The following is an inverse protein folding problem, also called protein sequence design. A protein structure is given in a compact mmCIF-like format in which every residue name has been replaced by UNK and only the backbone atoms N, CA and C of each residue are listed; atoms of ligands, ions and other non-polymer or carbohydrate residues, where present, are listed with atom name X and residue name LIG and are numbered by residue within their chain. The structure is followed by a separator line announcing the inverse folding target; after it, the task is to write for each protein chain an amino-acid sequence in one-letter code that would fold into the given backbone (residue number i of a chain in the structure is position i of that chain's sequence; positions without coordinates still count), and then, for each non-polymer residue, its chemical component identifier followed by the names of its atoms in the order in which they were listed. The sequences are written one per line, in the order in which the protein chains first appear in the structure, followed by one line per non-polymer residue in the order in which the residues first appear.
data_IF_762550737861
#
_entry.id   IF_762550737861
#
_cell.length_a   1.000
_cell.length_b   1.000
_cell.length_c   1.000
_cell.angle_alpha   90.00
_cell.angle_beta   90.00
_cell.angle_gamma   90.00
#
_symmetry.space_group_name_H-M   'P 1'
#
loop_
_entity.id
_entity.type
_entity.pdbx_description
1 polymer ?
#
# COMPACT_ATOMS: atom_id res chain seq x y z
N UNK A 1 -21.14 5.91 21.45
CA UNK A 1 -20.22 4.85 20.84
C UNK A 1 -19.14 6.46 21.32
N UNK A 2 -18.75 6.40 22.54
CA UNK A 2 -17.99 7.72 23.00
C UNK A 2 -16.46 7.38 21.94
N UNK A 3 -16.19 8.92 21.24
CA UNK A 3 -15.25 9.25 20.56
C UNK A 3 -13.73 9.45 21.72
N UNK A 4 -13.59 8.65 22.46
CA UNK A 4 -12.16 8.99 23.13
C UNK A 4 -11.30 7.91 23.66
N UNK A 5 -11.29 6.50 22.48
CA UNK A 5 -10.10 5.51 23.39
C UNK A 5 -9.28 5.43 22.17
N UNK A 6 -9.57 6.09 20.72
CA UNK A 6 -7.85 6.15 20.10
C UNK A 6 -6.51 6.59 20.49
N UNK A 7 -5.68 6.09 20.24
CA UNK A 7 -4.45 6.78 21.27
C UNK A 7 -4.41 7.91 21.20
N UNK A 8 -4.09 8.36 22.40
CA UNK A 8 -4.36 9.96 22.03
C UNK A 8 -2.93 10.56 21.74
N UNK A 9 -2.52 11.53 21.42
CA UNK A 9 -1.41 12.51 21.55
C UNK A 9 -0.39 11.69 22.48
N UNK A 10 -0.44 11.12 23.32
CA UNK A 10 0.49 10.61 24.96
C UNK A 10 1.87 9.47 24.14
N UNK A 11 0.84 8.89 23.54
CA UNK A 11 1.73 7.91 22.49
C UNK A 11 2.51 8.37 21.53
N UNK A 12 2.06 9.52 21.30
CA UNK A 12 2.62 9.78 19.95
C UNK A 12 3.74 11.22 20.17
N UNK A 13 3.66 11.62 21.93
CA UNK A 13 4.52 12.84 22.25
C UNK A 13 5.49 12.65 22.05
N UNK A 14 6.34 12.03 21.95
CA UNK A 14 8.12 11.46 21.51
C UNK A 14 8.69 11.85 20.55
N UNK A 15 7.69 11.31 19.13
CA UNK A 15 8.63 10.72 18.29
C UNK A 15 8.04 11.95 17.02
N UNK A 16 8.84 12.92 16.81
CA UNK A 16 8.38 14.32 15.71
C UNK A 16 8.10 13.28 14.57
N UNK A 17 8.43 12.18 14.12
CA UNK A 17 7.86 11.08 12.98
C UNK A 17 6.51 11.38 13.38
N UNK A 18 6.11 10.18 13.73
CA UNK A 18 4.64 9.42 14.30
C UNK A 18 3.99 10.75 14.14
N UNK A 19 4.50 12.35 14.47
CA UNK A 19 3.38 13.36 14.48
C UNK A 19 3.64 13.81 13.48
N UNK A 20 4.16 13.97 12.33
CA UNK A 20 4.27 14.15 11.65
C UNK A 20 3.63 13.35 9.60
N UNK A 21 3.73 12.05 10.50
CA UNK A 21 2.58 10.60 9.16
C UNK A 21 1.18 11.25 10.18
N UNK A 22 0.79 11.68 11.39
CA UNK A 22 -0.46 11.68 11.59
C UNK A 22 -1.16 13.24 10.66
N UNK A 23 -0.27 14.28 10.89
CA UNK A 23 -0.54 15.50 10.15
C UNK A 23 -1.13 15.28 8.85
N UNK A 24 0.00 14.55 8.09
CA UNK A 24 -0.47 14.47 6.83
C UNK A 24 -1.27 13.30 6.17
N UNK A 25 -1.47 12.36 7.08
CA UNK A 25 -2.34 11.64 6.30
C UNK A 25 -3.63 11.17 7.35
N UNK A 26 -3.99 11.97 8.21
CA UNK A 26 -5.06 12.06 9.35
C UNK A 26 -6.53 12.01 8.64
N UNK A 27 -6.28 12.96 6.79
CA UNK A 27 -7.65 13.33 6.03
C UNK A 27 -7.40 12.47 5.04
N UNK A 28 -9.29 11.81 4.29
CA UNK A 28 -9.16 11.42 2.96
C UNK A 28 -8.72 12.55 1.76
N UNK A 29 -7.67 11.93 0.90
CA UNK A 29 -7.55 12.74 -0.43
C UNK A 29 -8.22 12.25 -1.33
N UNK A 30 -9.35 12.82 -1.49
CA UNK A 30 -10.46 12.51 -2.83
C UNK A 30 -9.46 12.27 -3.57
N UNK A 31 -9.31 13.62 -3.89
CA UNK A 31 -8.51 13.36 -5.33
C UNK A 31 -7.66 12.97 -5.75
N UNK A 32 -6.81 12.30 -4.68
CA UNK A 32 -5.73 11.09 -5.06
C UNK A 32 -6.60 10.15 -5.24
N UNK A 33 -7.61 9.51 -4.59
CA UNK A 33 -8.71 8.34 -4.45
C UNK A 33 -9.30 8.39 -5.91
N UNK A 34 -9.82 9.42 -6.52
CA UNK A 34 -10.52 9.76 -8.03
C UNK A 34 -9.47 9.59 -9.08
N UNK A 35 -8.29 10.51 -8.70
CA UNK A 35 -6.95 10.02 -9.68
C UNK A 35 -6.22 8.28 -10.31
N UNK A 36 -6.44 7.45 -8.58
CA UNK A 36 -6.34 6.17 -8.67
C UNK A 36 -6.94 5.40 -9.81
N UNK A 37 -8.18 5.42 -9.42
CA UNK A 37 -9.37 4.67 -9.46
C UNK A 37 -10.30 5.35 -11.34
N UNK A 38 -10.17 6.23 -11.48
CA UNK A 38 -10.60 7.16 -12.75
C UNK A 38 -9.89 6.90 -14.23
N UNK A 39 -8.34 7.90 -13.74
CA UNK A 39 -7.38 7.80 -14.67
C UNK A 39 -7.39 6.50 -15.15
N UNK A 40 -7.59 5.86 -16.66
CA UNK A 40 -7.56 4.64 -17.16
C UNK A 40 -6.21 4.11 -17.01
N UNK A 41 -5.50 5.18 -17.40
CA UNK A 41 -3.77 3.88 -17.53
C UNK A 41 -2.83 4.27 -16.34
N UNK A 42 -3.30 4.97 -15.45
CA UNK A 42 -2.98 5.17 -14.10
C UNK A 42 -3.93 3.97 -12.96
N UNK A 43 -4.97 3.57 -13.42
CA UNK A 43 -5.69 2.40 -13.26
C UNK A 43 -5.69 1.05 -13.11
N UNK A 44 -5.32 1.11 -14.86
CA UNK A 44 -4.75 -0.22 -14.97
C UNK A 44 -3.54 -0.69 -14.60
N UNK A 45 -2.47 0.21 -14.38
CA UNK A 45 -1.61 -0.31 -13.35
C UNK A 45 -1.46 -0.77 -12.09
N UNK A 46 -1.98 0.23 -11.65
CA UNK A 46 -2.38 0.31 -10.06
C UNK A 46 -3.04 -1.63 -9.62
N UNK A 47 -4.24 -1.57 -11.21
CA UNK A 47 -4.90 -2.84 -10.83
C UNK A 47 -3.79 -4.13 -10.74
N UNK A 48 -3.10 -3.81 -11.88
CA UNK A 48 -2.30 -4.78 -12.18
C UNK A 48 -1.18 -5.06 -11.02
N UNK A 49 -0.84 -4.29 -10.24
CA UNK A 49 -0.14 -4.22 -9.16
C UNK A 49 -0.72 -4.95 -7.69
N UNK A 50 -1.70 -4.32 -7.41
CA UNK A 50 -2.73 -4.70 -6.35
C UNK A 50 -2.96 -6.59 -6.88
N UNK A 51 -3.29 -6.60 -8.24
CA UNK A 51 -3.77 -8.26 -8.45
C UNK A 51 -2.93 -9.30 -8.29
N UNK A 52 -1.96 -9.20 -7.42
CA UNK A 52 -1.43 -10.04 -6.33
C UNK A 52 -1.79 -10.31 -5.14
N UNK A 53 -2.67 -9.59 -4.55
CA UNK A 53 -3.33 -9.93 -3.60
C UNK A 53 -4.79 -10.18 -3.66
N UNK A 54 -5.46 -10.67 -5.47
CA UNK A 54 -6.55 -11.22 -5.88
C UNK A 54 -6.50 -12.68 -5.89
N UNK A 55 -7.78 -13.07 -5.24
CA UNK A 55 -8.19 -14.38 -5.03
C UNK A 55 -9.34 -14.73 -3.96
N UNK A 56 -10.10 -15.56 -3.98
CA UNK A 56 -10.94 -15.80 -2.93
C UNK A 56 -10.93 -15.94 -1.66
N UNK A 57 -11.61 -16.49 -0.36
CA UNK A 57 -11.72 -15.73 0.78
C UNK A 57 -11.84 -14.54 1.49
N UNK A 58 -11.18 -14.63 2.85
CA UNK A 58 -11.20 -13.47 3.57
C UNK A 58 -9.75 -12.65 3.06
N UNK A 59 -9.97 -11.27 3.00
CA UNK A 59 -9.07 -10.05 2.54
C UNK A 59 -8.75 -9.47 3.49
N UNK A 60 -7.64 -9.18 4.01
CA UNK A 60 -7.51 -8.12 4.92
C UNK A 60 -6.53 -7.50 4.19
N UNK A 61 -6.67 -5.52 4.15
CA UNK A 61 -6.02 -5.11 3.96
C UNK A 61 -5.70 -3.93 4.86
N UNK A 62 -4.70 -3.60 5.78
CA UNK A 62 -3.94 -2.96 6.40
C UNK A 62 -3.29 -1.72 5.68
N UNK A 63 -4.06 -0.81 6.58
CA UNK A 63 -3.52 0.70 5.37
C UNK A 63 -4.17 0.86 4.19
N UNK A 64 -5.47 0.24 4.61
CA UNK A 64 -6.01 0.99 3.67
C UNK A 64 -6.58 2.02 2.64
N UNK A 65 -6.16 2.92 3.41
CA UNK A 65 -6.70 4.74 3.06
C UNK A 65 -8.50 4.79 2.71
N UNK A 66 -7.79 5.64 1.77
CA UNK A 66 -9.21 5.55 0.83
C UNK A 66 -9.95 4.67 0.31
N UNK A 67 -9.21 3.24 0.57
CA UNK A 67 -9.40 2.00 -0.27
C UNK A 67 -9.32 1.92 -1.35
N UNK A 68 -8.36 2.63 -2.35
CA UNK A 68 -7.96 2.62 -3.58
C UNK A 68 -7.37 1.12 -4.05
N UNK A 69 -6.73 0.63 -3.58
CA UNK A 69 -6.57 -1.15 -3.70
C UNK A 69 -7.87 -1.94 -3.81
N UNK A 70 -8.77 -1.87 -2.38
CA UNK A 70 -9.86 -2.68 -2.55
C UNK A 70 -10.69 -2.56 -3.68
N UNK A 71 -11.03 -1.03 -4.33
CA UNK A 71 -11.58 -0.22 -5.45
C UNK A 71 -11.14 -1.26 -6.43
N UNK A 72 -10.15 -1.42 -6.40
CA UNK A 72 -9.44 -2.51 -8.28
C UNK A 72 -9.14 -3.77 -7.76
N UNK A 73 -9.59 -4.52 -6.54
CA UNK A 73 -9.36 -5.85 -6.73
C UNK A 73 -11.03 -5.97 -6.75
N UNK A 74 -11.70 -5.23 -6.20
CA UNK A 74 -13.52 -5.08 -6.93
C UNK A 74 -13.80 -5.93 -5.75
N UNK A 75 -15.44 -6.73 -6.21
CA UNK A 75 -16.35 -7.65 -5.12
C UNK A 75 -15.51 -9.00 -5.97
N UNK A 76 -15.59 -9.23 -4.56
CA UNK A 76 -15.31 -10.93 -4.51
C UNK A 76 -16.12 -12.00 -3.61
N UNK A 77 -15.65 -13.18 -4.04
CA UNK A 77 -16.26 -13.93 -3.01
C UNK A 77 -15.57 -13.78 -1.59
N UNK A 78 -16.54 -14.18 -0.54
CA UNK A 78 -15.75 -13.85 0.47
C UNK A 78 -15.74 -12.38 1.14
N UNK A 79 -15.40 -12.30 2.37
CA UNK A 79 -15.27 -10.85 3.46
C UNK A 79 -13.87 -10.31 3.06
N UNK A 80 -13.64 -9.09 2.74
CA UNK A 80 -13.39 -7.84 2.48
C UNK A 80 -13.27 -7.14 3.57
N UNK A 81 -12.07 -6.52 4.21
CA UNK A 81 -11.67 -6.14 5.18
C UNK A 81 -10.40 -5.01 5.39
N UNK A 82 -10.84 -3.38 5.50
CA UNK A 82 -9.91 -2.80 5.23
C UNK A 82 -9.78 -1.91 6.68
N UNK A 83 -8.53 -1.84 7.22
CA UNK A 83 -7.90 -1.11 8.07
C UNK A 83 -7.05 0.08 7.89
N UNK A 84 -6.95 1.02 8.57
CA UNK A 84 -6.38 2.36 9.06
C UNK A 84 -6.72 2.79 9.97
N UNK A 85 -5.73 3.78 10.86
CA UNK A 85 -5.29 4.21 11.80
C UNK A 85 -6.07 5.67 11.56
N UNK A 86 -6.60 6.16 10.14
CA UNK A 86 -7.13 7.54 10.38
C UNK A 86 -8.67 7.37 9.54
N UNK A 87 -9.58 7.20 11.18
CA UNK A 87 -10.89 6.74 10.63
C UNK A 87 -11.52 7.50 9.80
N UNK A 88 -11.12 9.05 9.69
CA UNK A 88 -12.19 10.03 8.61
C UNK A 88 -11.59 9.41 7.33
N UNK A 89 -10.92 8.60 6.95
CA UNK A 89 -10.37 8.12 5.39
C UNK A 89 -10.95 6.52 5.47
N UNK A 90 -11.68 5.68 6.51
CA UNK A 90 -12.57 4.77 6.43
C UNK A 90 -13.67 5.08 6.31
N UNK A 91 -14.10 6.14 7.03
CA UNK A 91 -15.54 7.00 6.41
C UNK A 91 -15.60 6.97 5.08
N UNK A 92 -14.74 7.93 4.80
CA UNK A 92 -14.35 7.86 2.70
C UNK A 92 -14.75 6.49 2.10
N UNK A 93 -13.81 5.77 2.33
CA UNK A 93 -13.75 4.44 1.71
C UNK A 93 -15.17 3.60 2.24
N UNK A 94 -15.74 3.69 2.98
CA UNK A 94 -17.18 2.95 3.55
C UNK A 94 -17.90 3.05 2.71
N UNK A 95 -18.18 4.69 2.15
CA UNK A 95 -19.22 5.08 0.83
C UNK A 95 -18.78 5.07 -0.74
N UNK A 96 -17.39 5.03 -0.62
CA UNK A 96 -16.81 4.31 -1.73
C UNK A 96 -16.72 2.92 -2.68
N UNK A 97 -16.65 1.81 -1.84
CA UNK A 97 -16.43 0.49 -1.29
C UNK A 97 -17.76 -0.58 -0.68
N UNK A 98 -19.19 -0.22 -1.05
CA UNK A 98 -19.89 -0.86 -0.57
C UNK A 98 -19.72 -1.97 -0.29
N UNK A 99 -19.10 -3.09 -0.58
CA UNK A 99 -18.76 -4.42 -0.12
C UNK A 99 -17.65 -4.46 0.26
N UNK A 100 -16.96 -3.23 1.00
CA UNK A 100 -15.88 -3.44 1.94
C UNK A 100 -16.38 -3.38 3.25
N UNK A 101 -15.77 -4.29 3.97
CA UNK A 101 -15.85 -3.85 5.64
C UNK A 101 -14.51 -2.71 6.23
N UNK A 102 -14.82 -1.44 7.36
CA UNK A 102 -13.94 -0.58 7.23
C UNK A 102 -13.81 -0.66 8.61
N UNK A 103 -12.39 -0.49 9.83
CA UNK A 103 -12.49 -0.76 10.93
C UNK A 103 -11.29 -0.25 11.44
N UNK A 104 -11.08 1.08 12.29
CA UNK A 104 -10.00 2.25 12.78
C UNK A 104 -9.08 0.68 13.43
N UNK A 105 -7.87 0.68 13.21
CA UNK A 105 -6.66 -0.40 14.09
C UNK A 105 -5.57 0.81 14.04
N UNK A 106 -4.60 0.05 14.58
CA UNK A 106 -3.03 0.27 14.58
C UNK A 106 -2.53 -0.97 13.66
N UNK A 107 -1.58 -0.93 12.46
CA UNK A 107 -0.98 -2.04 12.55
C UNK A 107 -0.03 -2.80 13.22
N UNK A 108 0.40 -2.38 14.57
CA UNK A 108 1.34 -3.02 14.89
C UNK A 108 0.64 -3.95 16.30
N UNK A 109 -0.70 -3.84 16.30
CA UNK A 109 -2.10 -4.22 16.83
C UNK A 109 -2.97 -4.34 16.28
N UNK A 110 -3.56 -5.99 15.46
CA UNK A 110 -4.72 -5.69 14.67
C UNK A 110 -5.50 -6.71 15.84
N UNK A 111 -7.01 -5.79 15.73
CA UNK A 111 -7.74 -6.69 16.46
C UNK A 111 -8.82 -7.51 16.17
N UNK A 112 -7.99 -8.97 15.21
CA UNK A 112 -8.44 -9.68 14.83
C UNK A 112 -7.76 -10.53 15.56
N UNK A 113 -8.28 -12.38 15.75
CA UNK A 113 -7.95 -13.29 16.38
C UNK A 113 -6.92 -13.93 15.41
N UNK A 114 -5.96 -14.42 15.84
CA UNK A 114 -5.07 -15.07 15.15
C UNK A 114 -5.81 -16.03 13.84
N UNK A 115 -4.96 -16.59 12.18
CA UNK A 115 -5.35 -17.02 11.80
C UNK A 115 -6.89 -16.40 10.96
N UNK A 116 -7.17 -15.68 11.18
CA UNK A 116 -8.55 -15.45 10.93
C UNK A 116 -8.96 -14.80 9.27
N UNK A 117 -7.51 -14.64 8.46
CA UNK A 117 -7.81 -14.28 7.45
C UNK A 117 -7.44 -15.49 6.09
N UNK A 118 -7.53 -15.32 5.07
CA UNK A 118 -6.71 -16.40 3.68
C UNK A 118 -5.82 -15.06 3.31
N UNK A 119 -5.98 -14.11 3.47
CA UNK A 119 -4.80 -13.31 2.71
C UNK A 119 -4.73 -12.46 3.43
N UNK A 120 -3.84 -11.71 3.81
CA UNK A 120 -3.51 -10.90 3.99
C UNK A 120 -2.29 -9.59 3.04
N UNK A 121 -3.27 -7.99 2.68
CA UNK A 121 -2.43 -7.36 2.03
C UNK A 121 -1.70 -6.29 2.89
N UNK A 122 -0.86 -5.39 2.38
CA UNK A 122 -0.20 -4.47 3.08
C UNK A 122 0.85 -3.81 1.78
N UNK A 123 0.01 -2.29 1.98
CA UNK A 123 0.89 -1.45 0.44
C UNK A 123 1.09 -0.25 0.76
N UNK A 124 2.50 0.24 0.79
CA UNK A 124 2.32 1.44 0.85
C UNK A 124 2.52 2.34 2.27
N UNK A 125 2.56 1.20 3.58
CA UNK A 125 2.39 1.72 4.69
C UNK A 125 4.18 1.52 5.54
N UNK A 126 4.65 0.54 5.50
CA UNK A 126 5.66 -0.25 6.58
C UNK A 126 6.59 0.77 6.38
N UNK A 127 7.26 1.80 5.36
CA UNK A 127 8.20 3.19 5.30
C UNK A 127 7.64 3.97 5.86
N UNK A 128 6.23 4.15 6.37
CA UNK A 128 5.83 5.06 7.62
C UNK A 128 5.62 4.68 8.65
N UNK A 129 6.44 3.29 9.03
CA UNK A 129 6.49 2.96 10.40
C UNK A 129 8.13 3.25 11.02
N UNK A 130 8.03 3.29 11.91
CA UNK A 130 9.48 3.61 12.79
C UNK A 130 10.02 1.77 12.52
N UNK A 131 11.57 2.38 11.98
CA UNK A 131 12.09 1.16 11.31
C UNK A 131 12.42 -0.11 11.89
N UNK A 132 12.42 0.10 14.02
CA UNK A 132 12.29 -0.59 14.71
C UNK A 132 11.33 -1.42 15.02
N UNK A 133 9.82 -0.74 14.56
CA UNK A 133 8.05 -1.14 14.89
C UNK A 133 7.81 -2.05 13.75
N UNK A 134 8.36 -1.67 12.26
CA UNK A 134 8.65 -2.55 11.37
C UNK A 134 8.31 -3.85 11.16
N UNK A 135 9.02 -4.84 11.98
CA UNK A 135 9.03 -6.62 12.36
C UNK A 135 8.04 -6.44 12.97
N UNK A 136 7.58 -5.98 13.90
CA UNK A 136 5.87 -5.94 15.12
C UNK A 136 4.99 -6.09 14.00
N UNK A 137 4.76 -4.88 13.29
CA UNK A 137 3.42 -4.71 12.29
C UNK A 137 3.61 -5.94 11.47
N UNK A 138 4.85 -6.69 10.63
CA UNK A 138 4.96 -7.59 10.20
C UNK A 138 4.54 -8.81 10.34
N UNK A 139 5.05 -8.94 12.00
CA UNK A 139 4.46 -10.36 12.58
C UNK A 139 3.09 -10.17 13.31
N UNK A 140 2.70 -9.17 13.11
CA UNK A 140 1.00 -8.76 13.46
C UNK A 140 0.15 -9.58 11.93
N UNK A 141 0.54 -9.27 10.81
CA UNK A 141 0.19 -9.77 9.41
C UNK A 141 0.05 -10.91 9.24
N UNK A 142 1.39 -11.78 9.56
CA UNK A 142 1.49 -13.34 10.17
C UNK A 142 0.30 -13.63 10.72
N UNK A 143 0.69 -13.07 11.76
CA UNK A 143 -0.72 -14.06 13.34
C UNK A 143 -1.69 -13.93 12.59
N UNK A 144 -2.51 -12.82 11.93
CA UNK A 144 -3.80 -12.65 11.53
C UNK A 144 -4.55 -13.60 10.41
N UNK A 145 -2.78 -13.98 9.96
CA UNK A 145 -3.08 -15.02 8.47
C UNK A 145 -3.46 -16.29 8.95
N UNK A 146 -4.28 -17.19 7.92
CA UNK A 146 -3.88 -18.33 8.78
C UNK A 146 -2.82 -19.35 7.87
N UNK A 147 -3.08 -20.51 8.66
CA UNK A 147 -1.77 -21.40 8.40
C UNK A 147 -2.19 -22.12 6.57
N UNK A 148 -1.06 -21.84 6.14
CA UNK A 148 -1.15 -22.09 4.39
C UNK A 148 -1.78 -20.46 3.93
N UNK A 149 -2.29 -19.49 4.71
CA UNK A 149 -2.33 -18.24 4.10
C UNK A 149 -1.14 -17.58 3.47
N UNK A 150 -1.44 -16.63 2.42
CA UNK A 150 -0.57 -15.35 2.12
C UNK A 150 -0.42 -14.54 2.08
N UNK A 151 0.64 -13.85 3.34
CA UNK A 151 0.75 -12.07 3.37
C UNK A 151 1.88 -11.52 1.94
N UNK A 152 1.24 -10.27 1.66
CA UNK A 152 1.83 -9.55 0.29
C UNK A 152 1.94 -8.22 0.84
N UNK A 153 3.12 -7.82 1.18
CA UNK A 153 3.62 -6.48 1.06
C UNK A 153 4.29 -6.31 -0.29
N UNK A 154 3.50 -4.78 -0.54
CA UNK A 154 4.08 -4.17 -1.58
C UNK A 154 4.12 -3.16 -0.93
N UNK A 155 5.44 -2.67 -1.38
CA UNK A 155 6.49 -1.52 -1.23
C UNK A 155 7.15 -0.67 -2.20
N UNK A 156 7.44 0.68 -2.05
CA UNK A 156 8.13 1.69 -2.98
C UNK A 156 9.63 1.18 -2.77
N UNK A 157 10.14 0.99 -4.01
CA UNK A 157 12.14 0.74 -3.66
C UNK A 157 12.43 2.48 -3.69
N UNK A 158 13.27 2.51 -2.45
CA UNK A 158 14.40 4.04 -2.27
C UNK A 158 15.15 3.60 -3.50
N UNK A 159 15.68 2.81 -4.19
CA UNK A 159 16.64 3.46 -5.41
C UNK A 159 16.05 3.81 -6.56
N UNK A 160 14.74 3.31 -6.67
CA UNK A 160 13.66 4.30 -7.84
C UNK A 160 14.50 5.97 -8.23
N UNK A 161 14.70 6.25 -8.71
CA UNK A 161 15.40 7.87 -8.83
C UNK A 161 13.93 8.51 -8.57
N UNK A 162 12.80 8.09 -9.05
CA UNK A 162 11.40 9.02 -9.20
C UNK A 162 11.00 8.81 -7.59
N UNK A 163 10.83 7.88 -6.81
CA UNK A 163 10.59 7.63 -5.99
C UNK A 163 11.28 8.34 -4.69
N UNK A 164 13.11 8.33 -4.87
CA UNK A 164 13.93 9.09 -4.32
C UNK A 164 13.57 10.93 -4.43
N UNK A 165 13.07 10.94 -5.59
CA UNK A 165 12.60 12.32 -5.87
C UNK A 165 11.37 12.74 -4.79
N UNK A 166 10.19 11.82 -4.96
CA UNK A 166 9.03 11.99 -4.38
C UNK A 166 9.79 12.29 -2.78
N UNK A 167 10.46 11.19 -2.34
CA UNK A 167 10.60 11.36 -0.71
C UNK A 167 11.53 12.76 -0.72
N UNK A 168 11.78 13.38 -1.40
CA UNK A 168 12.70 14.67 -1.05
C UNK A 168 12.09 15.40 -1.14
N UNK A 169 10.98 15.41 -1.71
CA UNK A 169 10.34 16.95 -1.81
C UNK A 169 9.14 16.52 -0.89
N UNK A 170 8.60 15.39 -0.35
CA UNK A 170 8.01 14.69 0.56
C UNK A 170 8.30 14.50 1.52
N UNK A 171 8.49 15.17 3.02
CA UNK A 171 8.69 14.43 3.93
C UNK A 171 8.38 13.51 4.85
N UNK A 172 6.92 13.48 4.71
CA UNK A 172 6.05 12.36 5.09
C UNK A 172 6.78 11.11 4.54
N UNK A 173 7.59 11.16 3.10
CA UNK A 173 7.76 9.98 2.36
C UNK A 173 9.14 9.64 2.80
N UNK A 174 9.95 10.08 3.75
CA UNK A 174 11.34 10.00 3.95
C UNK A 174 12.03 8.74 4.20
N UNK A 175 11.01 7.67 4.74
CA UNK A 175 10.79 6.32 5.21
C UNK A 175 11.47 5.85 3.79
N UNK A 176 10.69 5.69 2.54
CA UNK A 176 11.57 5.50 0.94
C UNK A 176 12.75 5.21 1.02
N UNK A 177 13.95 6.36 1.59
CA UNK A 177 15.21 5.90 1.51
C UNK A 177 15.69 4.59 2.29
N UNK A 178 14.78 3.98 3.08
CA UNK A 178 15.38 3.05 3.74
C UNK A 178 14.34 2.13 2.96
N UNK A 179 13.47 1.76 2.27
CA UNK A 179 12.41 0.66 1.55
C UNK A 179 13.37 0.25 0.51
N UNK A 180 13.89 -1.34 0.57
CA UNK A 180 14.83 -1.85 -0.36
C UNK A 180 14.45 -3.52 -0.45
N UNK A 181 14.21 -3.59 -1.62
CA UNK A 181 13.82 -5.15 -1.81
C UNK A 181 14.59 -5.77 -0.52
N UNK A 182 15.86 -5.95 -0.67
CA UNK A 182 16.59 -6.30 0.45
C UNK A 182 15.99 -6.49 1.86
N UNK A 183 15.37 -5.37 2.37
CA UNK A 183 15.14 -4.81 3.69
C UNK A 183 13.81 -5.48 3.82
N UNK A 184 12.93 -5.02 2.67
CA UNK A 184 11.51 -5.38 2.93
C UNK A 184 11.42 -6.96 3.11
N UNK A 185 12.18 -7.76 1.96
CA UNK A 185 12.31 -9.26 1.82
C UNK A 185 12.98 -9.70 3.09
N UNK A 186 13.16 -9.29 4.37
CA UNK A 186 14.14 -9.47 5.43
C UNK A 186 13.26 -9.42 6.36
N UNK A 187 12.44 -8.16 6.32
CA UNK A 187 11.25 -7.99 7.70
C UNK A 187 10.32 -9.71 7.40
N UNK A 188 10.07 -9.89 5.58
CA UNK A 188 8.91 -11.29 5.87
C UNK A 188 9.68 -12.22 5.98
N UNK A 189 10.61 -12.36 5.69
CA UNK A 189 11.56 -13.80 5.79
C UNK A 189 11.51 -14.19 7.99
N UNK A 190 11.59 -13.13 8.58
CA UNK A 190 12.30 -13.17 9.52
C UNK A 190 10.57 -13.85 10.56
N UNK A 191 9.36 -13.55 10.14
CA UNK A 191 7.67 -13.59 10.17
C UNK A 191 7.34 -14.99 9.12
N UNK A 192 7.60 -15.64 8.09
CA UNK A 192 7.35 -16.31 7.54
C UNK A 192 7.83 -17.58 6.54
N UNK A 193 7.48 -18.34 6.41
CA UNK A 193 8.56 -19.81 5.93
C UNK A 193 9.23 -19.83 4.52
N UNK A 194 7.79 -19.19 3.02
CA UNK A 194 8.21 -19.17 2.29
C UNK A 194 8.51 -17.71 1.62
N UNK A 195 9.44 -17.54 1.04
CA UNK A 195 9.19 -16.13 0.18
C UNK A 195 9.67 -16.05 -1.23
N UNK A 196 8.41 -15.34 -2.22
CA UNK A 196 8.91 -14.98 -3.01
C UNK A 196 8.99 -13.34 -3.08
N UNK A 197 10.14 -12.98 -4.25
CA UNK A 197 10.33 -11.34 -4.23
C UNK A 197 9.63 -11.12 -5.87
N UNK A 198 8.97 -10.21 -6.09
CA UNK A 198 8.98 -9.54 -7.31
C UNK A 198 9.52 -8.07 -7.34
N UNK A 199 9.64 -7.71 -8.74
CA UNK A 199 9.71 -6.31 -9.01
C UNK A 199 9.23 -5.83 -10.08
N UNK A 200 7.83 -4.35 -9.69
CA UNK A 200 7.25 -4.24 -10.09
C UNK A 200 7.35 -2.61 -10.80
N UNK A 201 7.03 -2.37 -11.99
CA UNK A 201 6.92 -0.86 -12.41
C UNK A 201 8.77 -0.30 -12.58
N UNK A 202 8.72 -0.38 -13.65
CA UNK A 202 10.46 -0.20 -14.16
C UNK A 202 10.42 1.68 -13.66
N UNK A 203 10.23 2.34 -14.48
CA UNK A 203 9.72 4.25 -13.93
C UNK A 203 8.27 4.27 -13.92
N UNK A 204 8.16 4.55 -12.38
CA UNK A 204 6.43 5.15 -12.77
C UNK A 204 6.11 6.44 -13.49
N UNK A 205 6.68 6.64 -15.15
CA UNK A 205 6.13 7.33 -16.00
C UNK A 205 4.75 8.12 -16.02
N UNK A 206 4.15 7.17 -16.27
CA UNK A 206 2.52 7.43 -15.84
C UNK A 206 1.85 8.38 -14.53
N UNK A 207 2.31 7.87 -13.56
CA UNK A 207 2.61 8.13 -11.84
C UNK A 207 2.81 9.66 -12.46
N UNK A 208 3.56 10.05 -12.40
CA UNK A 208 4.49 11.15 -12.33
C UNK A 208 3.80 12.26 -13.01
N UNK A 209 3.49 11.92 -15.00
CA UNK A 209 3.11 12.92 -15.77
C UNK A 209 1.54 12.74 -15.37
N UNK A 210 0.80 12.02 -14.96
CA UNK A 210 -0.24 11.75 -14.64
C UNK A 210 -0.93 12.83 -13.29
N UNK A 211 -0.03 12.62 -12.49
CA UNK A 211 -0.07 13.10 -10.99
C UNK A 211 -0.82 14.51 -10.77
N UNK A 212 -1.72 13.86 -9.83
CA UNK A 212 -3.03 14.68 -9.28
C UNK A 212 -2.81 16.36 -9.14
N UNK A 213 -1.50 15.91 -8.50
CA UNK A 213 -0.76 17.45 -7.81
C UNK A 213 0.25 17.91 -8.51
N UNK A 214 1.15 17.18 -9.35
CA UNK A 214 2.28 18.14 -9.81
C UNK A 214 1.96 17.39 -11.03
N UNK A 215 1.08 16.90 -11.86
CA UNK A 215 1.17 16.66 -13.59
C UNK A 215 -0.14 17.19 -13.81
N UNK A 216 -0.44 16.22 -15.26
CA UNK A 216 -1.53 16.71 -15.88
C UNK A 216 -2.42 15.40 -16.06
N UNK A 217 -3.18 15.36 -15.16
CA UNK A 217 -4.06 14.21 -14.93
C UNK A 217 -4.98 14.07 -16.31
N UNK A 218 -5.54 15.42 -16.67
CA UNK A 218 -6.21 15.07 -17.86
C UNK A 218 -5.80 14.65 -19.30
N UNK A 219 -4.55 14.54 -18.99
CA UNK A 219 -3.58 13.92 -20.15
C UNK A 219 -4.05 12.65 -20.26
N UNK A 220 -4.40 11.30 -19.22
CA UNK A 220 -4.58 10.14 -18.77
C UNK A 220 -6.42 9.83 -19.64
N UNK A 221 -7.08 10.66 -19.52
CA UNK A 221 -8.13 10.16 -20.82
C UNK A 221 -8.15 10.15 -22.19
N UNK A 222 -6.86 10.69 -22.64
CA UNK A 222 -6.75 10.40 -24.05
C UNK A 222 -6.10 8.99 -24.41
N UNK A 223 -6.78 8.26 -25.72
CA UNK A 223 -6.25 7.16 -26.02
C UNK A 223 -4.52 7.25 -26.67
N UNK A 224 -4.57 8.28 -27.23
CA UNK A 224 -3.28 8.63 -27.72
C UNK A 224 -2.09 8.43 -26.39
N UNK A 225 -2.36 9.51 -25.82
CA UNK A 225 -1.53 9.41 -24.28
C UNK A 225 -1.49 8.08 -23.57
N UNK A 226 -2.05 7.29 -23.60
CA UNK A 226 -2.18 5.96 -22.86
C UNK A 226 -1.50 5.34 -23.53
N UNK A 227 -1.73 5.10 -24.87
CA UNK A 227 -0.64 4.31 -25.69
C UNK A 227 1.03 4.23 -25.73
N UNK A 228 1.06 6.20 -25.96
CA UNK A 228 2.52 6.08 -25.72
C UNK A 228 2.85 5.85 -24.27
N UNK A 229 2.49 6.41 -23.08
CA UNK A 229 2.81 5.99 -21.73
C UNK A 229 3.25 4.13 -21.76
N UNK A 230 2.15 3.35 -22.21
CA UNK A 230 2.10 2.03 -21.94
C UNK A 230 3.07 1.77 -23.07
N UNK A 231 3.61 2.10 -24.09
CA UNK A 231 4.75 2.05 -25.37
C UNK A 231 6.17 2.15 -24.22
N UNK A 232 6.18 3.40 -23.70
CA UNK A 232 7.39 3.58 -22.85
C UNK A 232 7.71 3.27 -21.73
N UNK A 233 6.64 2.54 -20.85
CA UNK A 233 6.77 1.84 -20.07
C UNK A 233 7.20 0.13 -20.25
N UNK A 234 6.63 -0.24 -21.63
CA UNK A 234 7.54 -1.66 -22.10
C UNK A 234 8.79 -1.62 -22.56
N UNK A 235 9.36 -0.02 -23.08
CA UNK A 235 10.51 0.17 -23.06
C UNK A 235 11.48 0.35 -22.29
N UNK A 236 10.72 0.97 -20.95
CA UNK A 236 11.90 0.67 -19.96
C UNK A 236 12.04 -0.54 -18.89
N UNK A 237 10.93 -1.47 -19.28
CA UNK A 237 10.85 -2.58 -18.76
C UNK A 237 12.17 -2.89 -19.35
N UNK A 238 12.54 -3.17 -20.19
CA UNK A 238 13.59 -3.79 -20.90
C UNK A 238 15.06 -3.45 -20.89
N UNK A 239 15.25 -2.35 -20.33
CA UNK A 239 16.28 -1.33 -20.09
C UNK A 239 16.75 -0.76 -18.73
N UNK A 240 15.53 -0.72 -17.79
CA UNK A 240 16.10 -0.43 -16.28
C UNK A 240 16.19 -1.70 -15.91
N UNK A 241 17.61 -1.79 -15.06
CA UNK A 241 17.48 -3.08 -14.15
C UNK A 241 16.86 -3.32 -13.15
N UNK A 242 15.84 -4.27 -13.02
CA UNK A 242 15.03 -4.64 -12.16
C UNK A 242 15.11 -4.17 -10.36
N UNK A 243 16.14 -4.25 -10.21
CA UNK A 243 16.82 -3.63 -8.75
C UNK A 243 16.57 -2.46 -8.74
N UNK A 244 16.09 -1.59 -9.73
CA UNK A 244 15.88 0.01 -9.77
C UNK A 244 14.25 0.45 -9.98
N UNK A 245 13.35 -1.13 -9.86
CA UNK A 245 12.07 -0.55 -10.39
C UNK A 245 11.29 -0.28 -9.13
N UNK A 246 10.74 0.40 -9.72
CA UNK A 246 9.09 1.38 -8.30
C UNK A 246 9.18 0.41 -6.90
N UNK A 247 8.66 -0.27 -7.34
CA UNK A 247 7.89 -1.46 -6.55
C UNK A 247 8.39 -2.72 -6.25
N UNK A 248 8.47 -3.26 -4.84
CA UNK A 248 8.83 -4.13 -4.32
C UNK A 248 7.53 -5.04 -4.24
N UNK A 249 6.75 -6.46 -4.74
CA UNK A 249 6.38 -7.51 -4.04
C UNK A 249 6.87 -8.29 -3.24
N UNK A 250 6.47 -8.45 -1.74
CA UNK A 250 7.33 -9.30 -1.39
C UNK A 250 6.18 -10.62 -0.41
N UNK A 251 5.48 -11.63 -0.92
CA UNK A 251 4.78 -12.69 -0.64
C UNK A 251 5.64 -14.03 0.24
N UNK A 252 4.71 -13.65 1.86
CA UNK A 252 5.27 -14.71 2.33
C UNK A 252 3.90 -15.83 2.61
N UNK A 253 4.17 -17.14 2.92
CA UNK A 253 3.21 -18.37 3.36
C UNK A 253 3.45 -18.35 4.63
N UNK A 254 2.12 -18.37 5.12
CA UNK A 254 1.76 -18.28 6.95
C UNK A 254 2.12 -20.42 6.76
N UNK A 255 3.62 -20.60 8.00
CA UNK A 255 3.48 -21.74 8.18
C UNK A 255 2.67 -21.90 9.65
N UNK A 256 1.86 -23.05 9.51
CA UNK A 256 1.56 -23.57 11.25
C UNK A 256 2.27 -23.66 12.09
#
# INVERSE_FOLDING_TARGET
MSREHWPTSRTLAGDDFAARQWSYFRHPDEPKFRWQTAAAVFASTERRLVSVAAGDGRLLEVGCGEGGNLFHLGPRAGLTVGLDYACAKLVFASGAIPWGRFAGADALSLPFRSGAFDRVLIRDVLHHLPRDRQREAVAELFRVCRSGGEVVVIEPNGRNPLMAALALVTPAERGLFHSTPVRVAALVRGSGSSVTVEMAQPLPVARAVLHYRYGVPALGSQPSVARLLSRLDAMLERVIPRSFWAYVIVRGRQVG
#
